data_IF_496966739038
#
_entry.id   IF_496966739038
#
_cell.length_a   1.000
_cell.length_b   1.000
_cell.length_c   1.000
_cell.angle_alpha   90.00
_cell.angle_beta   90.00
_cell.angle_gamma   90.00
#
_symmetry.space_group_name_H-M   'P 1'
#
loop_
_entity.id
_entity.type
_entity.pdbx_description
1 polymer ?
#
# COMPACT_ATOMS: atom_id res chain seq x y z
N UNK A 1 -35.54 10.24 -13.95
CA UNK A 1 -34.67 10.87 -13.33
C UNK A 1 -33.16 9.83 -13.38
N UNK A 2 -33.24 9.27 -12.31
CA UNK A 2 -32.01 8.30 -11.68
C UNK A 2 -31.38 7.67 -13.41
N UNK A 3 -31.95 7.52 -14.41
CA UNK A 3 -31.46 6.69 -15.72
C UNK A 3 -31.15 7.86 -16.77
N UNK A 4 -30.85 8.91 -16.61
CA UNK A 4 -30.03 10.30 -17.32
C UNK A 4 -29.01 10.38 -17.04
N UNK A 5 -27.84 10.44 -17.22
CA UNK A 5 -26.70 10.94 -17.02
C UNK A 5 -26.36 12.29 -16.26
N UNK A 6 -27.10 13.21 -17.23
CA UNK A 6 -27.22 14.45 -16.72
C UNK A 6 -27.55 14.88 -14.91
N UNK A 7 -29.21 13.48 -14.74
CA UNK A 7 -30.15 13.65 -13.40
C UNK A 7 -29.85 12.42 -12.74
N UNK A 8 -28.89 11.80 -12.62
CA UNK A 8 -28.68 10.27 -12.03
C UNK A 8 -28.21 10.67 -11.08
N UNK A 9 -27.46 11.90 -10.69
CA UNK A 9 -26.31 12.68 -9.51
C UNK A 9 -27.27 12.99 -8.25
N UNK A 10 -28.40 13.55 -9.00
CA UNK A 10 -29.41 14.58 -8.19
C UNK A 10 -29.98 13.62 -7.01
N UNK A 11 -29.49 13.97 -6.18
CA UNK A 11 -30.18 13.16 -4.70
C UNK A 11 -31.72 13.58 -4.41
N UNK A 12 -32.34 12.43 -4.70
CA UNK A 12 -34.12 12.37 -4.70
C UNK A 12 -34.72 12.07 -3.10
N UNK A 13 -35.13 12.74 -2.22
CA UNK A 13 -35.57 12.42 -1.27
C UNK A 13 -37.30 12.66 -0.72
N UNK A 14 -38.18 11.86 -0.81
CA UNK A 14 -39.50 11.79 -1.29
C UNK A 14 -39.93 11.78 0.21
N UNK A 15 -41.17 12.58 0.12
CA UNK A 15 -42.03 12.76 1.12
C UNK A 15 -43.52 12.11 1.51
N UNK A 16 -43.65 11.88 1.90
CA UNK A 16 -44.41 10.27 2.07
C UNK A 16 -45.20 10.40 3.72
N UNK A 17 -46.59 10.04 3.06
CA UNK A 17 -47.61 10.79 4.17
C UNK A 17 -47.54 9.36 5.41
N UNK A 18 -47.51 9.36 6.62
CA UNK A 18 -47.78 8.14 7.59
C UNK A 18 -48.17 7.68 7.57
N UNK A 19 -49.61 7.99 6.90
CA UNK A 19 -50.57 6.52 6.85
C UNK A 19 -50.30 5.79 5.58
N UNK A 20 -49.85 6.06 4.78
CA UNK A 20 -49.30 5.13 3.48
C UNK A 20 -47.75 4.60 3.79
N UNK A 21 -47.35 5.13 4.27
CA UNK A 21 -45.68 4.46 4.45
C UNK A 21 -45.65 3.02 4.44
N UNK A 22 -46.62 2.48 4.76
CA UNK A 22 -46.43 0.53 4.33
C UNK A 22 -46.86 0.53 3.65
N UNK A 23 -47.86 1.19 2.55
CA UNK A 23 -48.43 0.90 1.58
C UNK A 23 -47.19 1.26 0.18
N UNK A 24 -46.78 2.76 0.34
CA UNK A 24 -45.48 3.00 -0.65
C UNK A 24 -44.27 2.58 -0.61
N UNK A 25 -43.70 1.67 0.32
CA UNK A 25 -42.73 1.40 0.90
C UNK A 25 -41.96 -0.18 0.15
N UNK A 26 -43.62 -0.44 -0.51
CA UNK A 26 -43.67 -1.46 -1.34
C UNK A 26 -43.44 -1.11 -2.87
N UNK A 27 -43.62 0.27 -3.12
CA UNK A 27 -44.09 0.47 -4.62
C UNK A 27 -42.50 1.88 -4.59
N UNK A 28 -42.15 2.22 -3.50
CA UNK A 28 -40.77 2.78 -3.92
C UNK A 28 -39.56 2.50 -5.33
N UNK A 29 -39.81 2.82 -6.24
CA UNK A 29 -38.99 2.37 -7.31
C UNK A 29 -37.42 2.40 -7.43
N UNK A 30 -36.93 2.05 -8.41
CA UNK A 30 -35.49 1.99 -8.36
C UNK A 30 -35.53 3.65 -8.53
N UNK A 31 -34.21 4.04 -8.01
CA UNK A 31 -33.62 5.83 -8.10
C UNK A 31 -34.19 6.64 -6.75
N UNK A 32 -35.10 6.34 -5.98
CA UNK A 32 -35.19 7.40 -4.34
C UNK A 32 -33.96 6.53 -3.74
N UNK A 33 -33.44 7.68 -3.03
CA UNK A 33 -32.18 7.45 -2.42
C UNK A 33 -32.75 8.01 -0.60
N UNK A 34 -33.83 8.26 -0.29
CA UNK A 34 -34.14 8.26 0.85
C UNK A 34 -35.70 8.66 1.02
N UNK A 35 -36.50 8.93 2.17
CA UNK A 35 -37.30 9.30 2.15
C UNK A 35 -38.01 9.67 3.38
N UNK A 36 -38.80 10.31 3.82
CA UNK A 36 -38.95 11.74 4.89
C UNK A 36 -40.72 11.47 5.37
N UNK A 37 -41.35 11.28 6.26
CA UNK A 37 -42.93 11.43 6.67
C UNK A 37 -43.14 12.68 6.52
N UNK A 38 -44.40 12.71 5.85
CA UNK A 38 -44.81 14.21 6.20
C UNK A 38 -45.54 14.62 7.17
N UNK A 39 -45.96 16.10 7.78
CA UNK A 39 -44.83 16.65 7.72
C UNK A 39 -43.62 16.49 8.36
N UNK A 40 -41.88 16.68 7.98
CA UNK A 40 -40.98 15.82 8.19
C UNK A 40 -40.58 16.92 9.31
N UNK A 41 -39.96 16.70 10.27
CA UNK A 41 -39.50 16.82 11.83
C UNK A 41 -38.34 18.20 10.52
N UNK A 42 -38.00 19.44 11.11
CA UNK A 42 -37.40 20.55 10.65
C UNK A 42 -35.63 19.51 10.89
N UNK A 43 -35.39 19.50 12.04
CA UNK A 43 -34.15 18.74 12.29
C UNK A 43 -33.44 17.51 11.49
N UNK A 44 -34.36 16.56 11.42
CA UNK A 44 -34.35 15.09 10.83
C UNK A 44 -34.51 15.44 9.28
N UNK A 45 -34.45 16.43 8.61
CA UNK A 45 -34.64 17.13 6.99
C UNK A 45 -33.75 17.94 6.91
N UNK A 46 -33.10 18.64 7.41
CA UNK A 46 -31.79 19.25 7.76
C UNK A 46 -30.66 18.33 7.69
N UNK A 47 -30.42 17.58 8.36
CA UNK A 47 -30.06 15.80 8.23
C UNK A 47 -29.45 15.31 7.21
N UNK A 48 -30.94 14.93 6.40
CA UNK A 48 -31.21 14.21 5.32
C UNK A 48 -30.43 15.07 4.15
N UNK A 49 -30.69 16.42 3.85
CA UNK A 49 -30.24 16.97 3.18
C UNK A 49 -28.73 17.19 3.10
N UNK A 50 -28.50 17.42 4.26
CA UNK A 50 -26.69 17.72 4.14
C UNK A 50 -26.26 16.09 4.11
N UNK A 51 -26.73 15.15 4.60
CA UNK A 51 -25.98 13.63 4.49
C UNK A 51 -26.26 13.73 2.84
N UNK A 52 -27.45 13.94 2.08
CA UNK A 52 -27.77 13.47 0.54
C UNK A 52 -26.66 14.46 -0.05
N UNK A 53 -26.59 16.09 0.04
CA UNK A 53 -25.19 16.41 -0.50
C UNK A 53 -24.08 16.05 -0.25
N UNK A 54 -23.71 15.67 0.87
CA UNK A 54 -22.34 15.20 1.18
C UNK A 54 -22.15 14.02 0.62
N UNK A 55 -23.17 12.76 -0.50
CA UNK A 55 -22.69 11.74 -0.73
C UNK A 55 -22.82 11.74 -2.12
N UNK A 56 -23.83 12.63 -2.53
CA UNK A 56 -23.64 13.32 -4.08
C UNK A 56 -22.32 14.06 -4.53
N UNK A 57 -21.91 14.69 -3.68
CA UNK A 57 -20.48 15.44 -3.42
C UNK A 57 -19.51 14.24 -3.60
N UNK A 58 -19.27 13.68 -2.98
CA UNK A 58 -18.48 12.73 -2.90
C UNK A 58 -18.67 11.28 -3.85
N UNK A 59 -19.52 11.06 -4.27
CA UNK A 59 -19.53 10.14 -5.93
C UNK A 59 -18.93 11.20 -6.98
N UNK A 60 -19.77 12.27 -7.37
CA UNK A 60 -19.21 13.20 -8.52
C UNK A 60 -17.62 13.68 -8.89
N UNK A 61 -16.79 12.97 -7.68
CA UNK A 61 -15.79 13.55 -7.47
C UNK A 61 -14.66 12.82 -7.04
N UNK A 62 -15.41 11.51 -7.10
CA UNK A 62 -14.36 10.11 -7.39
C UNK A 62 -13.98 9.67 -8.50
N UNK A 63 -12.95 9.35 -9.17
CA UNK A 63 -12.47 8.88 -10.24
C UNK A 63 -13.71 7.29 -10.96
N UNK A 64 -14.45 7.41 -12.17
CA UNK A 64 -15.20 6.09 -11.98
C UNK A 64 -14.53 4.94 -11.65
N UNK A 65 -13.56 4.40 -12.35
CA UNK A 65 -12.79 3.73 -12.40
C UNK A 65 -11.92 3.23 -11.19
N UNK A 66 -11.18 4.18 -10.25
CA UNK A 66 -10.72 4.08 -9.36
C UNK A 66 -11.01 4.13 -8.01
N UNK A 67 -12.09 4.88 -8.18
CA UNK A 67 -12.61 5.33 -6.98
C UNK A 67 -12.00 6.30 -5.70
N UNK A 68 -10.99 6.54 -6.65
CA UNK A 68 -9.75 7.76 -5.86
C UNK A 68 -9.98 9.01 -6.15
N UNK A 69 -10.66 9.88 -5.03
CA UNK A 69 -10.43 11.43 -5.55
C UNK A 69 -10.35 12.13 -6.87
N UNK A 70 -10.58 12.77 -7.58
CA UNK A 70 -10.45 13.16 -8.30
C UNK A 70 -9.80 15.20 -8.13
N UNK A 71 -9.70 15.85 -9.54
CA UNK A 71 -9.26 16.85 -9.36
C UNK A 71 -9.50 17.90 -8.81
N UNK A 72 -10.67 18.23 -8.43
CA UNK A 72 -11.41 19.05 -7.71
C UNK A 72 -11.02 18.83 -6.02
N UNK A 73 -10.85 17.58 -5.61
CA UNK A 73 -10.25 16.96 -4.04
C UNK A 73 -8.76 17.59 -4.26
N UNK A 74 -7.99 17.00 -5.57
CA UNK A 74 -6.44 16.79 -5.24
C UNK A 74 -6.05 18.70 -4.96
N UNK A 75 -6.77 19.77 -5.95
CA UNK A 75 -6.30 20.87 -5.60
C UNK A 75 -6.91 21.91 -4.21
N UNK A 76 -7.86 21.27 -3.86
CA UNK A 76 -8.34 21.12 -2.81
C UNK A 76 -7.52 21.23 -1.38
N UNK A 77 -6.84 19.79 -1.53
CA UNK A 77 -5.74 19.10 -0.71
C UNK A 77 -4.50 19.89 -0.50
N UNK A 78 -4.19 20.13 -1.95
CA UNK A 78 -2.65 21.43 -2.22
C UNK A 78 -3.28 22.35 -1.38
N UNK A 79 -4.32 23.64 -2.02
CA UNK A 79 -4.65 24.54 -1.33
C UNK A 79 -5.10 24.29 -0.13
N UNK A 80 -5.41 23.72 0.93
CA UNK A 80 -5.14 23.72 2.10
C UNK A 80 -3.76 23.63 2.95
N UNK A 81 -3.06 22.82 1.99
CA UNK A 81 -1.97 23.08 2.79
C UNK A 81 -1.05 24.02 2.65
N UNK A 82 -1.40 25.10 1.57
CA UNK A 82 -0.48 26.02 1.18
C UNK A 82 -1.26 27.47 2.03
N UNK A 83 -2.47 27.50 2.20
CA UNK A 83 -3.44 28.42 2.72
C UNK A 83 -2.50 28.32 4.85
N UNK A 84 -2.61 27.06 4.51
CA UNK A 84 -2.03 26.35 6.18
C UNK A 84 -0.20 27.06 6.60
N UNK A 85 0.15 27.49 5.37
CA UNK A 85 1.45 27.69 5.71
C UNK A 85 2.72 26.17 6.02
N UNK A 86 1.60 24.62 5.93
CA UNK A 86 2.38 23.67 5.95
C UNK A 86 3.28 23.26 5.05
N UNK A 87 4.43 22.29 6.13
CA UNK A 87 5.32 21.87 5.13
C UNK A 87 4.78 20.54 3.99
N UNK A 88 4.47 20.74 2.65
CA UNK A 88 4.26 19.61 1.74
C UNK A 88 4.88 19.31 0.71
N UNK A 89 4.63 18.25 0.31
CA UNK A 89 5.01 17.29 -0.73
C UNK A 89 3.74 16.89 -1.58
N UNK A 90 4.36 17.26 -3.04
CA UNK A 90 3.41 16.84 -4.24
C UNK A 90 3.94 15.66 -5.09
N UNK A 91 3.53 14.18 -5.21
CA UNK A 91 4.39 13.45 -5.68
C UNK A 91 3.04 13.35 -6.88
N UNK A 92 4.02 12.95 -8.30
CA UNK A 92 3.24 12.97 -9.50
C UNK A 92 3.28 11.56 -10.45
N UNK A 93 2.77 11.01 -10.64
CA UNK A 93 3.02 9.72 -10.93
C UNK A 93 2.40 9.75 -12.67
N UNK A 94 2.91 8.59 -13.13
CA UNK A 94 2.93 8.58 -14.66
C UNK A 94 3.41 7.26 -14.94
N UNK A 95 2.42 6.07 -15.81
CA UNK A 95 2.54 5.24 -16.26
C UNK A 95 3.68 5.42 -17.91
N UNK A 96 4.79 4.99 -17.79
CA UNK A 96 5.39 4.67 -19.32
C UNK A 96 5.32 3.86 -19.91
N UNK A 97 4.81 4.21 -21.28
CA UNK A 97 4.83 3.16 -22.23
C UNK A 97 3.44 2.35 -21.82
N UNK A 98 2.59 3.57 -21.65
CA UNK A 98 1.49 2.81 -21.12
C UNK A 98 0.33 2.85 -22.37
N UNK A 99 0.45 3.48 -23.25
CA UNK A 99 -0.57 3.69 -24.52
C UNK A 99 0.24 2.29 -25.82
N UNK A 100 1.28 1.99 -25.65
CA UNK A 100 1.48 0.81 -26.21
C UNK A 100 1.14 -0.30 -25.60
N UNK A 101 1.26 -0.40 -24.80
CA UNK A 101 0.52 -1.53 -23.80
C UNK A 101 -1.18 -1.61 -24.13
N UNK A 102 -2.30 -0.21 -24.03
CA UNK A 102 -3.27 -0.73 -24.72
C UNK A 102 -3.69 -0.80 -26.00
N UNK A 103 -2.74 -0.70 -26.52
CA UNK A 103 -2.42 -0.64 -28.44
C UNK A 103 -2.55 -2.41 -28.57
N UNK A 104 -1.40 -2.60 -27.79
CA UNK A 104 -1.23 -4.41 -27.81
C UNK A 104 -2.49 -5.06 -26.90
N UNK A 105 -2.90 -4.61 -25.44
CA UNK A 105 -3.90 -5.77 -24.74
C UNK A 105 -4.99 -5.29 -24.98
N UNK A 106 -5.35 -4.33 -25.30
CA UNK A 106 -6.87 -3.86 -24.99
C UNK A 106 -6.78 -2.89 -23.85
N UNK A 107 -7.92 -1.69 -23.89
CA UNK A 107 -8.68 -1.25 -22.95
C UNK A 107 -8.54 -1.41 -21.74
N UNK A 108 -9.40 -3.16 -21.76
CA UNK A 108 -10.14 -3.49 -20.80
C UNK A 108 -8.51 -4.44 -19.73
N UNK A 109 -7.10 -4.76 -20.28
CA UNK A 109 -6.35 -4.79 -19.53
C UNK A 109 -5.58 -3.57 -18.94
N UNK A 110 -5.31 -2.58 -19.55
CA UNK A 110 -5.34 -1.01 -19.30
C UNK A 110 -5.84 -0.85 -18.17
N UNK A 111 -7.11 -0.86 -18.10
CA UNK A 111 -7.91 -0.55 -17.07
C UNK A 111 -7.89 -1.27 -15.79
N UNK A 112 -7.25 -2.64 -15.72
CA UNK A 112 -6.65 -3.35 -15.07
C UNK A 112 -5.03 -2.74 -14.20
N UNK A 113 -4.33 -2.46 -15.46
CA UNK A 113 -3.65 -1.49 -14.71
C UNK A 113 -3.79 -0.61 -14.33
N UNK A 114 -4.43 0.54 -14.73
CA UNK A 114 -4.85 1.42 -13.69
C UNK A 114 -5.25 1.33 -12.41
N UNK A 115 -5.90 0.43 -11.91
CA UNK A 115 -6.98 0.19 -10.97
C UNK A 115 -6.00 -1.16 -10.11
N UNK A 116 -4.39 -1.21 -10.82
CA UNK A 116 -3.31 -1.69 -10.03
C UNK A 116 -2.40 -0.89 -9.46
N UNK A 117 -2.17 0.11 -10.04
CA UNK A 117 -1.15 1.01 -9.69
C UNK A 117 -2.21 1.97 -8.63
N UNK A 118 -3.76 2.37 -9.03
CA UNK A 118 -3.98 2.71 -7.67
C UNK A 118 -3.93 2.17 -6.31
N UNK A 119 -4.06 0.68 -6.26
CA UNK A 119 -4.52 0.09 -5.42
C UNK A 119 -2.68 0.23 -4.39
N UNK A 120 -1.63 -0.08 -5.16
CA UNK A 120 0.08 0.22 -4.90
C UNK A 120 -0.21 1.65 -4.29
N UNK A 121 -0.46 2.31 -4.74
CA UNK A 121 -0.38 3.43 -4.41
C UNK A 121 -0.93 4.01 -3.18
N UNK A 122 -2.11 4.02 -2.85
CA UNK A 122 -3.40 3.77 -1.90
C UNK A 122 -2.83 2.86 -0.61
N UNK A 123 -2.04 1.73 -0.87
CA UNK A 123 -1.45 0.97 0.12
C UNK A 123 -0.07 0.93 0.77
N UNK A 124 0.64 2.00 -0.49
CA UNK A 124 1.99 2.64 0.26
C UNK A 124 1.69 3.35 1.17
N UNK A 125 1.02 4.92 0.49
CA UNK A 125 0.30 5.99 1.45
C UNK A 125 -0.31 5.09 3.05
N UNK A 126 -1.01 4.34 2.91
CA UNK A 126 -1.46 3.58 4.53
C UNK A 126 -0.47 3.11 5.06
N UNK A 127 0.44 2.44 4.83
CA UNK A 127 1.63 1.96 5.42
C UNK A 127 3.07 2.73 6.01
N UNK A 128 3.67 3.51 4.73
CA UNK A 128 4.70 4.78 4.93
C UNK A 128 4.28 5.68 5.06
N UNK A 129 2.96 6.62 4.73
CA UNK A 129 2.88 7.75 4.78
C UNK A 129 2.90 8.29 6.30
N UNK A 130 1.58 9.15 6.44
CA UNK A 130 1.13 10.01 7.41
C UNK A 130 -0.94 10.11 6.94
N UNK A 131 -1.25 10.21 8.37
CA UNK A 131 -2.86 10.20 8.30
C UNK A 131 -3.92 10.85 7.88
N UNK A 132 -2.71 12.29 7.57
CA UNK A 132 -3.46 13.40 6.50
C UNK A 132 -3.05 12.85 5.41
N UNK A 133 -2.15 12.27 4.83
CA UNK A 133 -1.72 11.94 3.07
C UNK A 133 -2.84 11.77 2.36
N UNK A 134 -2.85 12.32 1.14
CA UNK A 134 -4.12 12.17 0.43
C UNK A 134 -3.49 11.81 -0.94
N UNK A 135 -4.25 10.79 -2.05
CA UNK A 135 -4.13 10.02 -2.82
C UNK A 135 -5.23 10.76 -3.96
N UNK A 136 -4.75 11.08 -5.59
CA UNK A 136 -5.81 11.09 -6.03
C UNK A 136 -5.31 10.40 -7.41
N UNK A 137 -6.70 10.38 -8.62
CA UNK A 137 -6.77 9.78 -9.76
C UNK A 137 -6.80 11.29 -10.52
N UNK A 138 -6.14 12.43 -11.31
CA UNK A 138 -6.23 12.89 -12.45
C UNK A 138 -7.17 12.45 -13.66
N UNK A 139 -6.28 11.45 -14.35
CA UNK A 139 -7.32 10.83 -15.02
C UNK A 139 -6.49 9.80 -15.92
N UNK A 140 -6.84 8.49 -16.57
CA UNK A 140 -5.74 7.45 -17.68
C UNK A 140 -4.87 7.37 -16.60
N UNK A 141 -3.64 7.33 -17.04
CA UNK A 141 -2.28 7.15 -16.48
C UNK A 141 -1.60 7.66 -14.82
N UNK A 142 -2.27 8.83 -14.65
CA UNK A 142 -1.98 10.51 -14.28
C UNK A 142 -2.37 10.11 -12.84
N UNK A 143 -1.79 10.12 -11.54
CA UNK A 143 -1.89 10.02 -10.23
C UNK A 143 -1.13 11.44 -9.10
N UNK A 144 -1.91 11.58 -8.21
CA UNK A 144 -0.91 12.67 -7.34
C UNK A 144 -1.11 12.00 -5.36
N UNK A 145 -0.14 11.97 -5.38
CA UNK A 145 0.08 11.42 -3.35
C UNK A 145 0.28 13.25 -2.65
N UNK A 146 -0.47 13.87 -2.91
CA UNK A 146 0.06 14.65 -0.97
C UNK A 146 0.38 14.23 -0.06
N UNK A 147 1.99 14.40 0.46
CA UNK A 147 2.07 14.24 1.62
C UNK A 147 3.15 14.96 2.09
N UNK A 148 4.05 14.83 3.35
CA UNK A 148 4.63 15.64 3.98
C UNK A 148 6.48 15.30 3.56
N UNK A 149 6.98 16.39 2.75
CA UNK A 149 8.53 16.15 2.82
C UNK A 149 9.39 15.09 3.00
N UNK A 150 8.89 14.79 4.53
CA UNK A 150 10.30 13.30 5.08
C UNK A 150 9.45 11.85 4.58
N UNK A 151 8.02 11.80 3.78
CA UNK A 151 7.70 10.55 3.60
C UNK A 151 7.63 10.56 1.98
N UNK A 152 7.95 11.69 0.89
CA UNK A 152 7.68 11.74 -0.31
C UNK A 152 8.72 10.68 -1.05
N UNK A 153 9.62 10.34 -0.67
CA UNK A 153 10.60 9.57 -1.29
C UNK A 153 10.71 8.11 -0.76
N UNK A 154 10.29 7.99 0.31
CA UNK A 154 9.84 6.57 0.85
C UNK A 154 8.09 6.10 0.80
N UNK A 155 7.67 6.89 -0.05
CA UNK A 155 6.59 6.66 -1.16
C UNK A 155 6.36 6.00 -2.20
N UNK A 156 7.45 7.38 -3.15
CA UNK A 156 7.97 7.11 -4.48
C UNK A 156 8.76 5.67 -4.60
N UNK A 157 9.60 5.55 -3.56
CA UNK A 157 10.72 4.24 -3.67
C UNK A 157 9.69 2.99 -3.65
N UNK A 158 8.57 2.82 -2.52
CA UNK A 158 8.06 1.66 -2.42
C UNK A 158 7.30 1.64 -3.22
N UNK A 159 6.50 2.44 -3.99
CA UNK A 159 5.83 2.88 -5.24
C UNK A 159 6.13 1.87 -6.23
N UNK A 160 7.67 2.22 -6.89
CA UNK A 160 8.52 1.88 -7.95
C UNK A 160 8.35 0.49 -7.36
N UNK A 161 9.19 0.25 -5.76
CA UNK A 161 9.26 -1.45 -5.96
C UNK A 161 8.18 -2.31 -5.67
N UNK A 162 7.22 -2.20 -5.39
CA UNK A 162 6.02 -2.65 -5.89
C UNK A 162 5.38 -2.71 -7.27
N UNK A 163 5.25 -1.67 -7.69
CA UNK A 163 4.92 -1.63 -9.11
C UNK A 163 5.80 -2.79 -10.17
N UNK A 164 7.06 -2.38 -10.08
CA UNK A 164 8.16 -3.60 -11.07
C UNK A 164 8.80 -4.47 -10.42
N UNK A 165 7.69 -5.44 -9.32
CA UNK A 165 7.29 -6.66 -9.16
C UNK A 165 6.31 -7.27 -9.75
N UNK A 166 5.16 -6.30 -9.71
CA UNK A 166 4.02 -6.63 -10.33
C UNK A 166 3.14 -6.45 -11.14
N UNK A 167 3.78 -5.37 -12.12
CA UNK A 167 3.87 -5.08 -13.36
C UNK A 167 3.75 -6.04 -14.77
N UNK A 168 4.90 -7.24 -14.59
CA UNK A 168 4.85 -8.37 -15.17
C UNK A 168 3.60 -9.63 -15.73
N UNK A 169 3.00 -8.95 -14.43
CA UNK A 169 2.07 -10.03 -14.62
C UNK A 169 0.91 -9.33 -15.54
N UNK A 170 0.93 -8.64 -15.90
CA UNK A 170 0.55 -8.27 -17.09
C UNK A 170 0.55 -8.20 -18.47
N UNK A 171 1.57 -8.55 -18.58
CA UNK A 171 2.12 -9.15 -19.81
C UNK A 171 1.40 -10.72 -20.18
N UNK A 172 1.91 -11.29 -21.04
CA UNK A 172 1.91 -12.55 -22.12
C UNK A 172 3.24 -13.24 -21.36
N UNK A 173 3.79 -14.30 -21.30
CA UNK A 173 4.75 -15.38 -21.09
C UNK A 173 5.47 -14.39 -21.96
N UNK A 174 5.51 -15.06 -23.06
CA UNK A 174 6.22 -14.27 -24.19
C UNK A 174 6.52 -13.14 -24.11
N UNK A 175 5.99 -11.88 -23.97
CA UNK A 175 6.35 -11.04 -23.64
C UNK A 175 7.03 -10.69 -22.45
N UNK A 176 6.84 -11.11 -21.64
CA UNK A 176 7.65 -11.05 -20.15
C UNK A 176 9.28 -12.03 -19.91
N UNK A 177 9.04 -12.72 -20.84
CA UNK A 177 10.87 -12.91 -21.66
C UNK A 177 11.92 -12.46 -22.44
N UNK A 178 10.92 -11.80 -22.98
CA UNK A 178 11.39 -10.87 -24.10
C UNK A 178 12.07 -9.44 -23.29
N UNK A 179 11.21 -9.27 -22.78
CA UNK A 179 11.37 -7.76 -21.63
C UNK A 179 10.96 -6.32 -22.53
N UNK A 180 10.07 -7.27 -23.69
CA UNK A 180 9.91 -5.92 -24.39
C UNK A 180 8.11 -5.91 -25.20
N UNK A 181 7.41 -5.00 -25.76
CA UNK A 181 6.46 -5.56 -26.14
C UNK A 181 6.38 -5.25 -28.11
N UNK A 182 6.25 -6.05 -28.60
CA UNK A 182 5.65 -5.61 -30.52
C UNK A 182 4.44 -4.80 -30.31
N UNK A 183 4.66 -3.18 -30.46
CA UNK A 183 4.01 -2.11 -30.54
C UNK A 183 4.14 -1.76 -31.87
N UNK A 184 2.83 -1.06 -32.83
CA UNK A 184 3.16 -0.46 -34.32
C UNK A 184 3.50 0.91 -34.35
N UNK A 185 4.02 1.80 -34.53
CA UNK A 185 4.45 2.88 -34.48
C UNK A 185 3.43 3.85 -35.50
N UNK A 186 3.37 5.52 -35.42
CA UNK A 186 2.50 6.02 -36.38
C UNK A 186 2.22 5.60 -37.61
N UNK A 187 3.13 5.32 -37.77
CA UNK A 187 3.49 4.52 -39.73
C UNK A 187 3.00 3.59 -39.68
N UNK A 188 2.91 2.47 -38.81
CA UNK A 188 2.43 1.63 -39.14
C UNK A 188 3.63 0.45 -38.87
N UNK A 189 4.89 0.80 -38.72
CA UNK A 189 6.41 0.00 -38.63
C UNK A 189 6.22 -0.37 -37.11
N UNK A 190 6.41 -2.11 -37.12
CA UNK A 190 6.60 -2.64 -35.83
C UNK A 190 7.91 -2.10 -34.77
N UNK A 191 7.93 -1.76 -33.81
CA UNK A 191 9.10 -1.30 -32.83
C UNK A 191 8.69 -2.08 -31.83
N UNK A 192 10.02 -2.23 -31.24
CA UNK A 192 10.15 -3.06 -29.63
C UNK A 192 10.00 -1.95 -28.95
N UNK A 193 9.14 -2.05 -27.83
CA UNK A 193 8.88 -0.91 -26.89
C UNK A 193 9.20 -1.84 -25.43
N UNK A 194 9.91 -0.89 -24.57
CA UNK A 194 10.07 -1.50 -23.31
C UNK A 194 8.46 -1.54 -22.31
N UNK A 195 8.76 -2.66 -21.37
CA UNK A 195 7.63 -3.13 -20.53
C UNK A 195 7.34 -1.28 -19.89
N UNK A 196 6.27 -1.68 -19.27
CA UNK A 196 5.68 -0.23 -18.45
C UNK A 196 7.04 -0.02 -17.36
N UNK A 197 6.84 1.30 -17.05
CA UNK A 197 7.35 1.81 -15.63
C UNK A 197 6.89 2.97 -15.28
N UNK A 198 7.12 3.37 -13.68
CA UNK A 198 6.23 4.55 -13.35
C UNK A 198 7.55 5.75 -13.57
N UNK A 199 7.25 6.64 -13.78
CA UNK A 199 7.73 8.03 -13.25
C UNK A 199 7.24 8.50 -12.56
N UNK A 200 7.62 8.92 -11.25
CA UNK A 200 7.45 9.99 -10.15
C UNK A 200 7.96 10.93 -10.24
N UNK A 201 7.53 12.31 -10.74
CA UNK A 201 7.76 13.78 -10.37
C UNK A 201 7.58 14.35 -9.10
N UNK A 202 8.55 14.79 -7.97
CA UNK A 202 7.91 15.23 -6.60
C UNK A 202 8.50 16.65 -6.65
N UNK A 203 7.70 17.56 -6.10
CA UNK A 203 8.15 18.83 -5.54
C UNK A 203 7.24 19.51 -4.19
N UNK A 204 7.86 19.86 -3.62
CA UNK A 204 7.67 20.03 -2.17
C UNK A 204 8.45 21.56 -1.78
N UNK A 205 7.76 22.16 -0.75
CA UNK A 205 8.05 23.28 -0.20
C UNK A 205 8.78 23.48 0.96
N UNK A 206 10.09 22.73 1.03
CA UNK A 206 10.63 22.53 2.00
C UNK A 206 12.02 23.57 1.80
N UNK A 207 12.49 23.75 1.03
CA UNK A 207 13.07 24.26 0.33
C UNK A 207 13.07 26.22 0.29
N UNK A 208 12.43 25.58 -0.76
CA UNK A 208 11.63 26.92 -1.36
C UNK A 208 10.16 26.75 -0.99
N UNK A 209 9.53 28.19 -0.84
CA UNK A 209 8.07 28.23 -1.02
C UNK A 209 7.78 28.20 -2.75
N UNK A 210 6.35 27.52 -2.21
CA UNK A 210 5.59 27.14 -3.76
C UNK A 210 4.44 28.40 -3.07
N UNK A 211 4.51 29.24 -4.28
CA UNK A 211 4.02 30.55 -4.65
C UNK A 211 2.20 30.19 -4.83
N UNK A 212 2.19 29.18 -6.09
CA UNK A 212 0.50 29.27 -6.53
C UNK A 212 0.51 27.40 -7.38
N UNK A 213 -0.36 26.63 -7.27
CA UNK A 213 -0.22 26.11 -7.90
C UNK A 213 0.27 25.15 -9.73
N UNK A 214 0.20 26.82 -10.11
CA UNK A 214 0.56 26.76 -11.58
C UNK A 214 1.79 26.27 -11.75
N UNK A 215 3.03 27.17 -10.56
CA UNK A 215 4.40 27.03 -9.96
C UNK A 215 4.87 25.11 -10.14
N UNK A 216 3.28 25.11 -8.94
CA UNK A 216 4.08 23.61 -8.55
C UNK A 216 3.68 22.55 -10.01
N UNK A 217 2.90 22.58 -10.93
CA UNK A 217 2.41 21.86 -12.10
C UNK A 217 3.72 22.01 -13.08
N UNK A 218 3.75 23.24 -13.21
CA UNK A 218 5.32 23.80 -14.29
C UNK A 218 6.58 22.91 -13.53
N UNK A 219 7.33 22.86 -12.39
CA UNK A 219 7.66 22.27 -11.71
C UNK A 219 7.89 20.24 -12.06
N UNK A 220 6.65 19.87 -11.62
CA UNK A 220 6.02 18.82 -11.87
C UNK A 220 6.66 18.52 -13.65
N UNK A 221 6.05 19.57 -14.42
CA UNK A 221 6.02 18.92 -15.84
C UNK A 221 7.41 18.76 -16.35
N UNK A 222 8.15 19.61 -15.83
CA UNK A 222 9.45 19.94 -16.13
C UNK A 222 10.15 18.45 -15.71
N UNK A 223 10.14 17.96 -14.44
CA UNK A 223 10.53 16.87 -13.90
C UNK A 223 10.44 15.59 -14.65
N UNK A 224 8.43 15.37 -15.02
CA UNK A 224 7.98 14.38 -15.50
C UNK A 224 9.01 14.32 -17.27
N UNK A 225 8.69 15.59 -17.61
CA UNK A 225 9.90 15.53 -19.23
C UNK A 225 11.10 14.78 -18.90
N UNK A 226 11.90 15.31 -17.89
CA UNK A 226 13.23 14.39 -17.83
C UNK A 226 13.24 13.41 -17.32
N UNK A 227 12.52 12.37 -16.77
CA UNK A 227 12.26 11.61 -16.36
C UNK A 227 12.07 10.51 -17.00
N UNK A 228 10.69 10.78 -18.24
CA UNK A 228 10.73 10.05 -19.70
C UNK A 228 11.90 10.02 -20.25
N UNK A 229 12.94 10.70 -20.54
CA UNK A 229 14.38 10.00 -21.00
C UNK A 229 14.94 9.18 -20.56
N UNK A 230 14.60 8.74 -19.30
CA UNK A 230 15.48 7.56 -18.03
C UNK A 230 14.86 6.20 -18.54
N UNK A 231 15.21 5.44 -18.66
CA UNK A 231 15.29 3.91 -18.41
C UNK A 231 14.37 3.67 -17.26
N UNK A 232 13.14 2.50 -17.16
CA UNK A 232 12.71 1.86 -15.98
C UNK A 232 12.08 3.26 -15.31
N UNK A 233 11.52 2.51 -14.08
CA UNK A 233 10.65 3.20 -13.14
C UNK A 233 12.12 4.23 -12.39
N UNK A 234 11.52 5.22 -12.19
CA UNK A 234 12.07 6.69 -11.65
C UNK A 234 11.63 7.68 -10.90
N UNK A 235 12.08 7.98 -9.78
CA UNK A 235 11.44 8.91 -9.38
C UNK A 235 12.54 10.36 -9.42
N UNK A 236 12.16 11.10 -8.90
CA UNK A 236 13.32 12.49 -9.16
C UNK A 236 12.32 13.99 -8.43
N UNK A 237 12.93 14.70 -7.59
CA UNK A 237 12.55 15.49 -6.65
C UNK A 237 13.51 16.74 -7.06
N UNK A 238 12.82 17.51 -7.29
CA UNK A 238 13.05 18.73 -7.40
C UNK A 238 14.49 19.57 -6.80
N UNK A 239 15.47 19.66 -7.48
CA UNK A 239 16.85 20.10 -7.12
C UNK A 239 17.25 21.70 -6.58
N UNK A 240 16.34 22.45 -7.68
CA UNK A 240 17.07 23.95 -8.39
C UNK A 240 17.28 24.34 -6.88
N UNK A 241 18.65 24.57 -6.72
CA UNK A 241 19.20 26.44 -5.86
C UNK A 241 18.90 27.80 -7.25
N UNK A 242 17.94 28.14 -6.82
CA UNK A 242 18.27 29.57 -7.08
C UNK A 242 19.09 30.49 -6.80
N UNK A 243 20.50 30.15 -7.53
CA UNK A 243 21.71 30.92 -7.30
C UNK A 243 22.39 30.54 -9.00
N UNK A 244 22.33 32.01 -9.51
CA UNK A 244 22.57 32.15 -10.61
C UNK A 244 24.21 31.14 -11.36
N UNK A 245 23.69 30.38 -11.80
CA UNK A 245 24.96 29.65 -12.36
C UNK A 245 26.01 30.74 -12.64
N UNK A 246 27.25 30.72 -11.71
CA UNK A 246 28.30 30.98 -12.06
C UNK A 246 29.04 29.77 -12.61
N UNK A 247 29.69 29.61 -13.94
CA UNK A 247 30.28 28.70 -14.49
C UNK A 247 31.64 29.13 -13.73
N UNK A 248 31.96 27.79 -13.18
CA UNK A 248 33.57 27.55 -12.87
C UNK A 248 34.10 26.89 -13.76
N UNK A 249 35.01 26.82 -14.71
CA UNK A 249 35.31 26.41 -15.24
C UNK A 249 36.83 26.02 -14.51
N UNK A 250 36.34 24.34 -14.18
CA UNK A 250 37.78 23.81 -14.30
C UNK A 250 37.62 21.91 -14.92
N UNK A 251 38.22 21.63 -15.55
CA UNK A 251 38.08 20.30 -15.97
C UNK A 251 38.15 19.08 -14.73
N UNK A 252 37.49 18.56 -14.83
CA UNK A 252 37.48 17.13 -14.23
C UNK A 252 38.21 15.98 -15.40
N UNK A 253 39.57 15.82 -14.30
CA UNK A 253 40.06 14.52 -14.15
C UNK A 253 39.73 13.33 -14.21
N UNK A 254 39.37 12.75 -15.16
CA UNK A 254 39.00 11.18 -14.80
C UNK A 254 40.16 10.30 -13.78
N UNK A 255 39.38 9.93 -13.14
CA UNK A 255 39.97 8.21 -12.31
C UNK A 255 38.77 7.81 -12.39
N UNK A 256 39.64 6.38 -12.36
CA UNK A 256 38.98 4.57 -13.03
C UNK A 256 38.55 4.44 -11.14
N UNK A 257 37.78 3.69 -11.59
CA UNK A 257 37.21 2.00 -10.90
C UNK A 257 38.25 1.69 -9.96
N UNK A 258 37.24 1.03 -8.62
CA UNK A 258 37.84 0.50 -7.91
C UNK A 258 36.22 -0.58 -7.70
N UNK A 259 36.56 -1.96 -7.58
CA UNK A 259 35.61 -2.99 -7.99
C UNK A 259 35.48 -3.59 -6.29
N UNK A 260 34.38 -3.44 -5.65
CA UNK A 260 33.74 -4.08 -4.31
C UNK A 260 32.58 -4.66 -4.91
N UNK A 261 32.56 -6.05 -5.30
CA UNK A 261 30.85 -6.79 -5.61
C UNK A 261 30.88 -7.09 -4.42
N UNK A 262 29.48 -6.42 -4.25
CA UNK A 262 28.54 -6.84 -3.09
C UNK A 262 27.61 -7.15 -3.85
N UNK A 263 27.27 -9.09 -3.98
CA UNK A 263 25.92 -9.51 -4.15
C UNK A 263 24.43 -8.72 -3.71
N UNK A 264 24.27 -8.05 -4.24
CA UNK A 264 22.95 -7.68 -3.55
C UNK A 264 21.55 -9.01 -3.92
N UNK A 265 21.37 -9.37 -2.99
CA UNK A 265 20.22 -10.62 -2.58
C UNK A 265 19.12 -10.48 -3.63
N UNK A 266 18.73 -11.29 -5.41
CA UNK A 266 18.18 -10.92 -5.33
C UNK A 266 16.66 -11.32 -4.56
N UNK A 267 16.13 -10.54 -4.05
CA UNK A 267 14.62 -11.36 -2.96
C UNK A 267 13.72 -12.02 -4.56
N UNK A 268 13.30 -13.27 -4.49
CA UNK A 268 12.70 -14.01 -4.79
C UNK A 268 11.55 -14.04 -4.37
N UNK A 269 10.45 -13.83 -4.76
CA UNK A 269 8.78 -13.72 -3.82
C UNK A 269 8.53 -15.32 -2.98
N UNK A 270 7.88 -15.26 -3.15
CA UNK A 270 7.44 -16.39 -1.21
C UNK A 270 6.76 -17.45 -2.70
N UNK A 271 5.91 -17.13 -4.07
CA UNK A 271 5.02 -17.94 -4.79
C UNK A 271 6.07 -18.48 -6.11
N UNK A 272 7.32 -17.61 -6.26
CA UNK A 272 8.36 -18.39 -6.99
C UNK A 272 9.62 -19.41 -6.48
N UNK A 273 9.16 -19.16 -5.07
CA UNK A 273 10.20 -19.93 -4.29
C UNK A 273 9.14 -21.65 -4.02
N UNK A 274 7.95 -21.11 -4.05
CA UNK A 274 7.42 -22.48 -4.00
C UNK A 274 7.10 -23.08 -5.83
N UNK A 275 7.66 -22.18 -6.74
CA UNK A 275 7.10 -22.84 -8.45
C UNK A 275 8.28 -23.30 -8.23
N UNK A 276 9.58 -22.99 -7.99
CA UNK A 276 10.85 -23.46 -7.98
C UNK A 276 11.09 -24.94 -7.70
N UNK A 277 10.43 -24.79 -5.96
CA UNK A 277 10.54 -25.82 -5.38
C UNK A 277 9.85 -27.14 -6.02
N UNK A 278 8.63 -26.97 -6.89
CA UNK A 278 7.65 -28.09 -7.56
C UNK A 278 6.05 -27.96 -6.03
N UNK A 279 6.22 -27.12 -5.18
CA UNK A 279 5.28 -27.33 -4.23
C UNK A 279 4.01 -27.25 -4.99
N UNK A 280 4.05 -26.16 -5.89
CA UNK A 280 2.71 -25.27 -6.28
C UNK A 280 2.71 -25.42 -7.88
N UNK A 281 1.58 -25.48 -8.81
CA UNK A 281 1.99 -25.42 -10.12
C UNK A 281 1.64 -24.08 -10.80
N UNK A 282 1.61 -23.10 -11.62
CA UNK A 282 1.19 -22.11 -12.06
C UNK A 282 0.17 -21.22 -12.35
N UNK A 283 -0.91 -22.34 -12.07
CA UNK A 283 -2.41 -22.19 -12.71
C UNK A 283 -2.78 -22.39 -11.51
N UNK A 284 -2.03 -22.93 -9.88
CA UNK A 284 -2.69 -23.04 -8.47
C UNK A 284 -2.23 -21.47 -8.05
N UNK A 285 -1.00 -20.96 -8.46
CA UNK A 285 -0.10 -20.08 -8.01
C UNK A 285 -1.00 -18.52 -8.46
N UNK A 286 -2.21 -18.87 -9.88
CA UNK A 286 -2.80 -18.02 -10.11
C UNK A 286 -4.02 -17.71 -9.53
N UNK A 287 -4.43 -18.94 -9.02
CA UNK A 287 -5.47 -19.11 -7.94
C UNK A 287 -5.38 -18.33 -7.11
N UNK A 288 -4.45 -18.71 -6.53
CA UNK A 288 -4.33 -17.76 -4.83
C UNK A 288 -3.78 -16.67 -5.03
N UNK A 289 -3.37 -15.69 -6.42
CA UNK A 289 -3.39 -14.93 -6.58
C UNK A 289 -4.23 -13.85 -6.62
N UNK A 290 -5.56 -14.39 -7.27
CA UNK A 290 -7.16 -14.01 -7.51
C UNK A 290 -7.67 -14.16 -6.19
N UNK A 291 -7.53 -15.13 -4.99
CA UNK A 291 -8.26 -15.10 -4.36
C UNK A 291 -7.57 -14.20 -3.03
N UNK A 292 -6.41 -13.85 -3.02
CA UNK A 292 -5.23 -13.23 -2.11
C UNK A 292 -5.57 -11.49 -2.45
N UNK A 293 -5.99 -11.35 -3.74
CA UNK A 293 -6.38 -9.98 -4.33
C UNK A 293 -7.49 -9.24 -4.02
N UNK A 294 -8.47 -10.10 -4.10
CA UNK A 294 -9.99 -10.24 -3.94
C UNK A 294 -10.45 -10.22 -2.12
N UNK A 295 -9.68 -10.81 -1.38
CA UNK A 295 -10.09 -11.03 0.05
C UNK A 295 -8.77 -10.10 0.85
N UNK A 296 -7.86 -9.54 0.38
CA UNK A 296 -6.77 -9.00 1.35
C UNK A 296 -6.04 -9.77 2.42
N UNK A 297 -6.07 -11.59 2.30
CA UNK A 297 -5.43 -12.12 2.92
C UNK A 297 -4.18 -12.35 2.39
N UNK A 298 -2.97 -12.71 3.16
CA UNK A 298 -1.14 -13.01 3.10
C UNK A 298 -1.43 -14.38 1.94
N UNK A 299 -0.66 -13.97 0.90
CA UNK A 299 -0.64 -15.06 -0.04
C UNK A 299 -0.18 -16.54 0.50
N UNK A 300 0.63 -16.44 1.46
CA UNK A 300 0.98 -17.90 1.79
C UNK A 300 -0.25 -18.67 2.74
N UNK A 301 -1.13 -17.82 3.24
CA UNK A 301 -2.49 -18.04 3.80
C UNK A 301 -3.26 -18.44 3.35
N UNK A 302 -3.28 -17.88 1.58
CA UNK A 302 -4.44 -18.58 0.81
C UNK A 302 -4.25 -19.57 0.05
N UNK A 303 -3.03 -19.76 0.09
CA UNK A 303 -2.23 -21.13 -0.57
C UNK A 303 -2.56 -22.67 0.94
N UNK A 304 -2.45 -22.35 1.35
CA UNK A 304 -2.68 -22.80 2.88
C UNK A 304 -4.42 -23.33 2.67
N UNK A 305 -4.89 -22.68 2.67
CA UNK A 305 -6.57 -22.32 2.36
C UNK A 305 -7.18 -22.95 1.24
N UNK A 306 -6.28 -23.00 0.32
CA UNK A 306 -6.80 -23.51 -0.71
C UNK A 306 -6.41 -25.00 -1.00
N UNK A 307 -5.52 -25.30 0.20
CA UNK A 307 -5.01 -26.73 -0.03
C UNK A 307 -4.01 -27.00 -0.54
N UNK A 308 -3.74 -26.15 -1.19
CA UNK A 308 -2.25 -26.17 -2.49
C UNK A 308 -0.98 -26.67 -2.02
N UNK A 309 -0.21 -26.22 -0.52
CA UNK A 309 0.62 -26.71 0.08
C UNK A 309 0.18 -26.88 1.45
N UNK A 310 1.35 -27.10 2.57
CA UNK A 310 1.42 -27.53 3.45
C UNK A 310 1.61 -26.23 4.50
N UNK A 311 2.08 -26.16 5.77
CA UNK A 311 1.88 -25.05 6.14
C UNK A 311 3.61 -25.20 6.43
N UNK A 312 3.93 -26.59 6.73
CA UNK A 312 5.59 -26.64 6.40
C UNK A 312 6.10 -26.09 5.68
N UNK A 313 5.69 -25.93 4.34
CA UNK A 313 5.99 -26.01 3.01
C UNK A 313 5.66 -24.73 2.52
N UNK A 314 5.32 -24.06 3.09
CA UNK A 314 5.25 -22.43 2.79
C UNK A 314 6.49 -21.90 4.07
N UNK A 315 6.48 -22.61 5.26
CA UNK A 315 7.56 -22.18 6.03
C UNK A 315 8.79 -22.41 5.59
N UNK A 316 9.05 -23.51 4.82
CA UNK A 316 10.43 -23.78 4.11
C UNK A 316 11.21 -23.01 3.16
N UNK A 317 9.55 -22.43 2.40
CA UNK A 317 10.15 -21.49 1.64
C UNK A 317 9.92 -19.84 2.05
N UNK A 318 9.83 -19.00 3.28
CA UNK A 318 9.59 -18.22 3.79
C UNK A 318 11.00 -18.51 4.59
N UNK A 319 11.91 -19.02 4.86
CA UNK A 319 13.23 -19.61 5.71
C UNK A 319 14.13 -19.29 4.45
N UNK A 320 13.85 -19.39 3.31
CA UNK A 320 14.72 -19.36 2.53
C UNK A 320 14.75 -18.16 1.80
N UNK A 321 13.08 -17.69 1.84
CA UNK A 321 13.58 -15.97 1.72
C UNK A 321 13.84 -14.73 2.63
N UNK A 322 13.50 -15.34 4.14
CA UNK A 322 14.27 -14.53 5.04
C UNK A 322 15.65 -14.59 5.56
N UNK A 323 16.05 -15.69 5.28
CA UNK A 323 17.54 -16.19 5.55
C UNK A 323 17.63 -16.32 7.17
N UNK A 324 16.57 -16.84 7.67
CA UNK A 324 16.02 -16.89 9.17
C UNK A 324 15.18 -17.99 9.20
N UNK A 325 15.80 -18.53 9.81
CA UNK A 325 15.18 -19.88 10.60
C UNK A 325 13.61 -20.05 11.14
N UNK A 326 12.60 -20.91 11.02
CA UNK A 326 11.36 -21.35 11.28
C UNK A 326 11.61 -22.01 12.16
N UNK A 327 10.88 -21.10 13.27
CA UNK A 327 10.41 -21.70 14.79
C UNK A 327 9.29 -22.45 14.81
N UNK A 328 9.42 -23.99 14.77
CA UNK A 328 8.09 -25.04 15.07
C UNK A 328 7.89 -24.70 16.23
N UNK A 329 6.81 -23.74 16.86
CA UNK A 329 6.30 -23.32 18.11
C UNK A 329 5.86 -24.81 18.46
N UNK A 330 5.41 -26.06 17.96
CA UNK A 330 4.99 -27.12 18.61
C UNK A 330 6.00 -27.58 19.66
N UNK A 331 7.09 -27.50 19.53
CA UNK A 331 8.30 -28.20 20.48
C UNK A 331 8.96 -27.62 21.51
N UNK A 332 7.82 -26.29 21.51
CA UNK A 332 7.99 -25.20 22.99
C UNK A 332 7.81 -25.95 24.42
N UNK A 333 8.90 -26.51 24.97
CA UNK A 333 9.04 -26.52 26.24
C UNK A 333 9.13 -25.54 27.48
N UNK A 334 7.72 -25.79 28.18
CA UNK A 334 7.89 -24.85 29.35
C UNK A 334 9.24 -24.20 30.06
N UNK A 335 9.84 -23.31 30.12
CA UNK A 335 10.61 -23.31 31.25
C UNK A 335 10.56 -21.81 32.06
N UNK A 336 11.42 -22.07 33.31
CA UNK A 336 10.45 -21.03 34.41
C UNK A 336 11.59 -19.53 34.24
N UNK A 337 12.11 -19.65 33.23
CA UNK A 337 12.75 -18.59 32.77
C UNK A 337 11.96 -17.45 31.78
N UNK A 338 10.52 -18.07 30.98
CA UNK A 338 10.10 -17.61 29.98
C UNK A 338 9.13 -16.86 30.75
N UNK A 339 8.65 -17.50 32.24
CA UNK A 339 7.60 -16.25 32.92
C UNK A 339 8.00 -15.13 33.52
N UNK A 340 9.42 -15.08 33.81
CA UNK A 340 10.07 -13.90 33.97
C UNK A 340 10.05 -12.97 32.87
N UNK A 341 10.35 -13.16 31.80
CA UNK A 341 10.70 -12.61 30.30
C UNK A 341 9.48 -11.80 29.78
N UNK A 342 8.29 -12.88 30.24
CA UNK A 342 6.60 -12.12 30.04
C UNK A 342 6.02 -10.76 31.03
N UNK A 343 6.82 -10.91 31.99
CA UNK A 343 6.99 -9.27 33.19
C UNK A 343 7.44 -8.31 32.55
N UNK A 344 8.62 -9.00 31.24
CA UNK A 344 9.55 -7.40 30.63
C UNK A 344 8.64 -6.65 29.68
N UNK A 345 8.26 -7.89 29.32
CA UNK A 345 7.66 -7.45 27.55
C UNK A 345 6.03 -7.78 27.72
N UNK A 346 5.25 -6.49 27.95
CA UNK A 346 3.89 -6.37 28.24
C UNK A 346 3.13 -7.28 26.82
N UNK A 347 2.11 -7.98 27.33
CA UNK A 347 1.13 -8.80 26.47
C UNK A 347 0.70 -7.88 25.31
N UNK A 348 0.30 -6.37 25.17
CA UNK A 348 0.23 -5.32 24.50
C UNK A 348 1.44 -4.92 23.49
N UNK A 349 2.67 -5.27 23.75
CA UNK A 349 3.74 -5.00 22.83
C UNK A 349 4.17 -6.24 22.24
N UNK A 350 3.54 -7.20 22.54
CA UNK A 350 4.08 -8.90 21.83
C UNK A 350 2.94 -8.34 20.88
N UNK A 351 1.65 -7.87 20.95
CA UNK A 351 0.15 -8.22 20.02
C UNK A 351 0.73 -7.18 19.28
N UNK A 352 1.07 -6.24 19.19
CA UNK A 352 0.72 -4.70 18.24
C UNK A 352 2.42 -5.15 17.79
N UNK A 353 3.21 -6.35 17.91
CA UNK A 353 4.04 -5.77 17.19
C UNK A 353 4.50 -7.65 16.42
N UNK A 354 3.54 -8.27 16.74
CA UNK A 354 3.93 -9.51 16.69
C UNK A 354 5.16 -10.29 16.75
N UNK A 355 5.26 -10.32 18.38
CA UNK A 355 6.78 -10.74 19.15
C UNK A 355 6.40 -11.74 20.17
N UNK A 356 7.18 -13.01 20.13
CA UNK A 356 7.28 -14.07 21.04
C UNK A 356 8.70 -13.87 21.58
N UNK A 357 8.67 -13.78 22.74
CA UNK A 357 10.12 -14.58 23.57
C UNK A 357 10.05 -16.11 23.91
N UNK A 358 11.21 -16.51 23.23
CA UNK A 358 10.84 -18.09 22.76
C UNK A 358 11.84 -18.56 23.90
N UNK A 359 13.37 -18.34 23.97
CA UNK A 359 13.99 -18.54 24.58
C UNK A 359 15.55 -17.75 25.20
N UNK A 360 15.63 -17.38 26.52
CA UNK A 360 17.09 -16.90 27.00
C UNK A 360 18.12 -17.80 27.01
N UNK A 361 19.15 -17.52 26.37
CA UNK A 361 20.71 -17.86 26.56
C UNK A 361 21.71 -17.15 27.29
N UNK A 362 21.90 -17.56 28.12
CA UNK A 362 23.15 -16.07 28.96
C UNK A 362 22.36 -14.57 28.66
N UNK A 363 22.83 -14.03 27.58
CA UNK A 363 23.10 -13.07 27.49
C UNK A 363 22.53 -13.04 25.68
N UNK A 364 21.73 -13.46 24.86
CA UNK A 364 20.91 -13.94 23.84
C UNK A 364 19.49 -14.32 23.70
N UNK A 365 18.85 -13.27 23.48
CA UNK A 365 17.29 -13.65 23.52
C UNK A 365 16.73 -14.03 22.41
N UNK A 366 16.14 -16.12 21.89
CA UNK A 366 15.38 -15.97 20.77
C UNK A 366 14.30 -15.24 20.83
N UNK A 367 13.66 -14.63 19.74
CA UNK A 367 12.92 -14.02 19.94
C UNK A 367 11.85 -14.81 18.20
N UNK A 368 11.14 -15.12 18.20
CA UNK A 368 9.57 -15.17 17.39
C UNK A 368 9.34 -14.00 16.60
N UNK A 369 9.08 -14.07 15.58
CA UNK A 369 8.42 -12.65 15.12
C UNK A 369 7.45 -12.83 13.80
N UNK A 370 6.51 -12.33 13.22
CA UNK A 370 5.84 -12.50 12.36
C UNK A 370 6.34 -11.59 11.23
N UNK A 371 7.40 -11.22 11.00
CA UNK A 371 8.12 -10.24 10.19
C UNK A 371 9.47 -9.92 10.82
N UNK A 372 10.33 -11.32 10.87
CA UNK A 372 11.96 -11.23 10.60
C UNK A 372 12.44 -9.75 10.36
N UNK A 373 12.37 -8.89 9.33
CA UNK A 373 12.95 -8.35 8.20
C UNK A 373 12.50 -6.55 9.25
N UNK A 374 11.95 -6.69 10.41
CA UNK A 374 11.23 -5.22 10.64
C UNK A 374 12.65 -4.86 12.13
N UNK A 375 13.83 -4.10 11.24
CA UNK A 375 14.85 -4.10 12.20
C UNK A 375 14.56 -2.97 13.55
N UNK A 376 13.41 -2.47 13.34
CA UNK A 376 13.11 -1.45 14.04
C UNK A 376 12.94 -1.94 16.04
N UNK A 377 11.60 -2.98 15.57
CA UNK A 377 11.48 -4.10 16.34
C UNK A 377 12.51 -4.62 17.43
N UNK A 378 13.58 -5.40 16.10
CA UNK A 378 14.68 -5.68 16.93
C UNK A 378 15.71 -4.49 18.19
N UNK A 379 15.64 -3.60 17.47
CA UNK A 379 16.30 -2.55 18.89
C UNK A 379 15.92 -2.31 19.51
N UNK A 380 13.96 -2.32 19.37
CA UNK A 380 13.13 -1.84 20.56
C UNK A 380 13.53 -2.89 21.60
N UNK A 381 13.41 -4.04 21.14
CA UNK A 381 13.31 -5.59 22.07
C UNK A 381 14.63 -5.21 22.63
N UNK A 382 15.51 -5.30 22.04
CA UNK A 382 17.29 -5.05 22.39
C UNK A 382 17.41 -3.86 23.05
N UNK A 383 17.13 -3.08 23.22
CA UNK A 383 16.75 -2.05 24.47
C UNK A 383 15.97 -2.34 25.74
N UNK A 384 14.65 -2.70 25.56
CA UNK A 384 14.45 -3.16 26.78
C UNK A 384 14.39 -3.89 27.41
N UNK A 385 15.04 -4.80 26.50
CA UNK A 385 15.57 -6.60 27.42
C UNK A 385 16.91 -6.60 27.63
N UNK A 386 17.85 -5.63 27.37
CA UNK A 386 19.35 -5.48 27.73
C UNK A 386 20.07 -6.80 26.86
N UNK A 387 19.38 -7.36 26.19
CA UNK A 387 20.06 -8.86 25.76
C UNK A 387 20.29 -8.60 23.74
N UNK A 388 21.28 -9.61 23.24
CA UNK A 388 21.45 -9.43 22.21
C UNK A 388 20.08 -10.48 21.63
N UNK A 389 19.53 -9.92 20.56
CA UNK A 389 18.23 -10.44 19.68
C UNK A 389 18.88 -11.38 18.69
N UNK A 390 18.51 -12.53 18.91
CA UNK A 390 18.04 -13.91 17.34
C UNK A 390 16.95 -13.59 17.25
N UNK A 391 16.48 -13.19 15.79
CA UNK A 391 15.49 -13.30 15.46
C UNK A 391 15.21 -15.02 15.12
N UNK A 392 13.67 -15.69 15.11
CA UNK A 392 13.37 -16.37 14.11
C UNK A 392 11.69 -15.79 13.42
N UNK A 393 11.11 -16.41 12.83
CA UNK A 393 9.94 -15.99 12.06
C UNK A 393 9.21 -17.53 12.32
N UNK A 394 7.91 -17.08 12.62
CA UNK A 394 7.09 -17.62 12.75
C UNK A 394 5.40 -17.62 11.77
N UNK A 395 4.61 -18.57 11.74
CA UNK A 395 3.76 -18.28 10.48
C UNK A 395 2.92 -17.34 11.99
N UNK A 396 1.68 -16.99 11.04
CA UNK A 396 0.36 -15.75 11.74
C UNK A 396 -0.54 -16.97 12.75
N UNK A 397 -1.07 -18.43 11.49
CA UNK A 397 -1.59 -19.39 12.48
C UNK A 397 -0.97 -19.68 13.97
N UNK A 398 0.06 -20.07 13.92
CA UNK A 398 1.06 -20.98 14.84
C UNK A 398 1.22 -19.57 16.10
N UNK A 399 1.58 -18.39 15.79
CA UNK A 399 1.80 -16.95 16.89
C UNK A 399 0.09 -17.30 17.49
N UNK A 400 -0.80 -16.72 16.31
CA UNK A 400 -2.51 -16.66 17.12
C UNK A 400 -2.89 -17.89 18.59
N UNK A 401 -2.68 -18.99 17.33
CA UNK A 401 -3.12 -20.04 18.27
C UNK A 401 -2.45 -20.28 20.11
N UNK A 402 -0.45 -19.79 20.04
CA UNK A 402 -0.13 -19.52 20.81
C UNK A 402 -0.22 -18.51 21.52
N UNK A 403 -0.25 -17.38 20.79
CA UNK A 403 -0.84 -16.57 21.59
C UNK A 403 -2.32 -16.19 22.94
N UNK A 404 -3.06 -17.18 21.56
CA UNK A 404 -4.37 -17.10 22.66
C UNK A 404 -4.36 -17.94 23.57
N UNK A 405 -3.70 -19.47 23.98
CA UNK A 405 -2.94 -20.10 24.68
C UNK A 405 -2.67 -19.46 25.73
N UNK A 406 -1.13 -18.41 25.39
CA UNK A 406 -0.99 -17.76 26.75
C UNK A 406 -1.64 -16.90 27.59
N UNK A 407 -2.79 -15.85 27.07
CA UNK A 407 -4.01 -15.05 26.85
C UNK A 407 -4.94 -16.05 28.36
N UNK A 408 -4.92 -16.83 27.97
CA UNK A 408 -6.01 -18.27 28.44
C UNK A 408 -5.19 -18.30 29.70
N UNK A 409 -4.06 -19.01 29.58
CA UNK A 409 -3.31 -19.41 30.92
C UNK A 409 -3.22 -17.85 31.94
N UNK A 410 -2.89 -16.37 31.17
CA UNK A 410 -2.23 -15.74 32.29
C UNK A 410 -4.12 -15.19 32.81
N UNK A 411 -4.98 -15.34 31.98
CA UNK A 411 -6.65 -15.12 32.92
C UNK A 411 -6.98 -16.34 33.68
N UNK A 412 -6.50 -17.14 34.10
CA UNK A 412 -6.81 -18.55 34.99
C UNK A 412 -5.82 -18.35 35.86
N UNK A 413 -5.02 -17.49 35.92
CA UNK A 413 -4.29 -16.79 37.24
C UNK A 413 -4.86 -16.14 38.27
N UNK A 414 -6.15 -15.71 38.44
CA UNK A 414 -6.08 -14.28 39.16
C UNK A 414 -5.36 -14.19 40.49
N UNK A 415 -4.71 -12.82 40.69
CA UNK A 415 -5.01 -11.86 41.67
C UNK A 415 -4.14 -12.50 42.71
N UNK A 416 -2.73 -11.78 42.94
CA UNK A 416 -2.10 -11.37 44.46
C UNK A 416 -2.35 -10.30 44.38
N UNK A 417 -2.82 -9.67 45.07
CA UNK A 417 -2.78 -8.62 45.94
C UNK A 417 -2.69 -7.31 45.49
N UNK A 418 -4.36 -6.63 45.84
CA UNK A 418 -4.29 -5.32 46.34
C UNK A 418 -5.43 -5.07 47.21
N UNK A 419 -5.30 -4.54 48.10
CA UNK A 419 -5.18 -4.19 49.26
C UNK A 419 -6.30 -5.14 50.58
N UNK A 420 -5.66 -5.50 51.80
CA UNK A 420 -6.02 -4.58 52.95
C UNK A 420 -5.10 -5.33 54.19
N UNK A 421 -5.31 -3.60 54.29
CA UNK A 421 -4.90 -3.07 56.00
C UNK A 421 -5.10 -2.22 55.71
N UNK A 422 -6.56 -1.96 57.26
CA UNK A 422 -6.84 -0.98 58.29
C UNK A 422 -5.31 -1.03 59.01
#
# INVERSE_FOLDING_TARGET
>A
MKEDFLTAHIPIIVLIDKKQIRKKMLEIEQGVDDYIANPPDPIDLEVRMELALRRTSHQLYANALTKLPGNKQIEKAIHSRMDEKKLFSVAYYDIDNFKSFNDRYGYMKGDSVIRHIAYIIATTVKRCGNPLDFVGHIGGDDFVVVTTPDKDRLIASESILVFNRTAHFHYSKEDRERAYIVSKDRRGNVINTPLMSISIAIANNKYFPIKNIVELMEIITEIKTYLKTLPGSNFLMNRRQNEKRVFIDEPCKEESKSAGREERFKHKPLGQILLESQIITPEQLETALNRHWATGQKIGQSIINLGMASSGDVARALESQFNVPHFDMRNMSENREMKEMFSKISFEVMKNYGVLPVRKDKNVLLLAMLDPRNMEILAKIKNLTGCNVAPFFVLESEFSEIFDRMVKQDVAAPSYGVNAVI
#
